data_IF_859150487974
#
_entry.id   IF_859150487974
#
_cell.length_a   1.000
_cell.length_b   1.000
_cell.length_c   1.000
_cell.angle_alpha   90.00
_cell.angle_beta   90.00
_cell.angle_gamma   90.00
#
_symmetry.space_group_name_H-M   'P 1'
#
loop_
_entity.id
_entity.type
_entity.pdbx_description
1 polymer ?
#
# COMPACT_ATOMS: atom_id res chain seq x y z
N UNK A 1 3.89 5.19 8.30
CA UNK A 1 5.12 5.52 8.06
C UNK A 1 5.45 6.62 9.25
N UNK A 2 5.37 7.99 8.12
CA UNK A 2 5.10 9.04 9.21
C UNK A 2 4.35 9.56 9.97
N UNK A 3 3.10 9.66 9.80
CA UNK A 3 1.99 10.31 10.33
C UNK A 3 1.65 9.34 11.41
N UNK A 4 1.79 7.96 11.10
CA UNK A 4 1.04 6.50 12.47
C UNK A 4 2.07 6.43 12.61
N UNK A 5 3.67 6.50 12.60
CA UNK A 5 4.64 5.82 13.01
C UNK A 5 4.30 4.12 12.77
N UNK A 6 3.89 3.64 11.84
CA UNK A 6 3.82 2.69 11.34
C UNK A 6 5.00 1.49 10.85
N UNK A 7 5.14 0.60 11.40
CA UNK A 7 6.50 0.25 10.45
C UNK A 7 5.78 -0.64 9.27
N UNK A 8 7.21 -0.91 8.17
CA UNK A 8 6.71 -0.76 6.90
C UNK A 8 5.84 -1.81 6.28
N UNK A 9 5.89 -3.18 7.01
CA UNK A 9 4.80 -4.07 6.70
C UNK A 9 3.53 -4.04 7.08
N UNK A 10 2.93 -3.14 8.17
CA UNK A 10 1.49 -2.58 8.38
C UNK A 10 1.59 -1.39 7.86
N UNK A 11 2.37 -0.25 7.46
CA UNK A 11 2.30 0.22 6.38
C UNK A 11 1.49 0.08 4.65
N UNK A 12 2.32 -1.02 4.40
CA UNK A 12 1.76 -2.01 3.17
C UNK A 12 0.58 -2.54 3.41
N UNK A 13 0.40 -3.18 4.27
CA UNK A 13 -0.82 -3.94 4.41
C UNK A 13 -2.25 -3.17 4.90
N UNK A 14 -1.80 -2.14 5.68
CA UNK A 14 -3.20 -0.91 5.53
C UNK A 14 -3.93 -0.52 3.88
N UNK A 15 -5.40 -0.45 4.61
CA UNK A 15 -5.92 0.02 3.64
C UNK A 15 -5.78 1.17 2.45
N UNK A 16 -5.94 1.61 1.41
CA UNK A 16 -5.81 2.41 0.68
C UNK A 16 -6.14 2.77 -0.64
N UNK A 17 -6.55 4.15 -0.56
CA UNK A 17 -7.49 5.32 -1.01
C UNK A 17 -6.76 6.28 -2.06
N UNK A 18 -7.13 6.33 -3.74
CA UNK A 18 -6.42 7.01 -4.50
C UNK A 18 -7.57 7.77 -5.08
N UNK A 19 -7.31 8.83 -5.90
CA UNK A 19 -8.02 9.71 -6.71
C UNK A 19 -7.75 9.14 -8.04
N UNK A 20 -8.60 8.99 -8.91
CA UNK A 20 -7.64 9.05 -10.38
C UNK A 20 -8.93 10.49 -11.30
N UNK A 21 -7.61 11.05 -11.72
CA UNK A 21 -7.98 12.41 -12.11
C UNK A 21 -8.75 12.11 -13.21
N UNK A 22 -8.44 11.36 -14.32
CA UNK A 22 -9.24 10.51 -15.47
C UNK A 22 -10.54 10.56 -15.68
N UNK A 23 -11.14 10.47 -14.89
CA UNK A 23 -12.49 10.02 -14.47
C UNK A 23 -13.08 10.49 -12.88
N UNK A 24 -12.40 11.31 -12.47
CA UNK A 24 -13.02 11.85 -11.07
C UNK A 24 -13.39 11.41 -10.22
N UNK A 25 -12.92 9.91 -9.76
CA UNK A 25 -13.22 8.97 -8.86
C UNK A 25 -12.51 8.90 -7.86
N UNK A 26 -13.01 8.17 -6.61
CA UNK A 26 -12.07 8.01 -5.95
C UNK A 26 -12.25 6.61 -5.66
N UNK A 27 -10.99 5.70 -5.55
CA UNK A 27 -11.27 4.59 -5.66
C UNK A 27 -10.15 3.86 -4.74
N UNK A 28 -10.78 2.50 -4.08
CA UNK A 28 -9.68 2.04 -2.85
C UNK A 28 -9.94 0.52 -2.79
N UNK A 29 -8.93 -0.13 -2.26
CA UNK A 29 -9.12 -1.21 -2.19
C UNK A 29 -9.92 -1.50 -0.71
N UNK A 30 -10.27 -3.44 -0.45
CA UNK A 30 -11.49 -4.21 -0.19
C UNK A 30 -11.18 -3.51 1.63
N UNK A 31 -9.98 -3.43 2.42
CA UNK A 31 -9.75 -2.90 3.35
C UNK A 31 -9.83 -1.39 3.67
N UNK A 32 -9.67 -0.40 2.83
CA UNK A 32 -10.17 1.06 3.15
C UNK A 32 -11.01 0.74 2.99
N UNK A 33 -12.38 0.06 2.09
CA UNK A 33 -13.62 0.51 2.30
C UNK A 33 -14.62 0.04 3.23
N UNK A 34 -14.10 -0.56 4.42
CA UNK A 34 -14.33 -0.69 5.62
C UNK A 34 -14.25 0.61 6.64
N UNK A 35 -13.00 1.80 6.36
CA UNK A 35 -13.35 2.97 6.57
C UNK A 35 -14.80 3.89 6.09
N UNK A 36 -15.45 4.22 6.59
CA UNK A 36 -16.79 4.53 6.42
C UNK A 36 -16.79 6.16 5.87
N UNK A 37 -15.68 6.90 6.34
CA UNK A 37 -15.43 7.95 6.00
C UNK A 37 -15.19 8.36 4.92
N UNK A 38 -14.71 7.53 3.63
CA UNK A 38 -14.67 7.91 2.59
C UNK A 38 -15.44 7.00 1.31
N UNK A 39 -16.39 8.12 0.42
CA UNK A 39 -16.51 7.18 -0.54
C UNK A 39 -15.51 6.52 -1.46
N UNK A 40 -15.83 5.67 -1.92
CA UNK A 40 -14.77 5.06 -2.85
C UNK A 40 -15.19 3.54 -3.49
N UNK A 41 -14.40 3.66 -4.89
CA UNK A 41 -15.27 2.37 -5.22
C UNK A 41 -14.08 1.28 -5.36
N UNK A 42 -14.45 0.17 -5.11
CA UNK A 42 -13.91 -1.16 -4.31
C UNK A 42 -12.86 -0.91 -6.28
N UNK A 43 -11.68 -1.54 -6.06
CA UNK A 43 -10.82 -2.10 -7.80
C UNK A 43 -10.79 -3.13 -7.72
N UNK A 44 -11.15 -3.78 -8.52
CA UNK A 44 -11.47 -4.97 -8.49
C UNK A 44 -10.34 -5.93 -8.87
N UNK A 45 -10.29 -6.89 -8.28
CA UNK A 45 -8.79 -7.51 -8.17
C UNK A 45 -8.44 -8.01 -9.55
N UNK A 46 -8.95 -7.99 -10.29
CA UNK A 46 -8.91 -7.84 -12.09
C UNK A 46 -8.77 -6.71 -13.18
N UNK A 47 -8.59 -6.11 -12.18
CA UNK A 47 -8.36 -4.61 -13.04
C UNK A 47 -6.59 -4.34 -12.72
N UNK A 48 -6.00 -5.38 -13.86
CA UNK A 48 -4.02 -4.98 -13.54
C UNK A 48 -4.02 -3.34 -14.00
N UNK A 49 -4.68 -2.53 -14.64
CA UNK A 49 -4.34 -1.14 -14.98
C UNK A 49 -4.47 -0.43 -13.69
N UNK A 50 -5.27 -0.72 -12.88
CA UNK A 50 -5.94 -0.14 -11.73
C UNK A 50 -5.09 -1.13 -10.43
N UNK A 51 -4.43 -1.74 -10.60
CA UNK A 51 -3.69 -2.34 -9.53
C UNK A 51 -2.41 -2.50 -9.73
N UNK A 52 -2.20 -1.94 -11.05
CA UNK A 52 -0.17 -1.61 -11.32
C UNK A 52 0.81 -1.07 -9.90
N UNK A 53 0.41 -0.58 -8.89
CA UNK A 53 0.29 0.27 -7.45
C UNK A 53 1.42 -0.83 -6.71
N UNK A 54 2.26 -1.54 -6.92
CA UNK A 54 3.36 -2.23 -6.25
C UNK A 54 4.38 -0.94 -5.04
N UNK A 55 3.73 -1.31 -4.06
CA UNK A 55 4.77 -0.14 -3.11
C UNK A 55 5.57 -0.81 -2.26
N UNK A 56 6.62 -0.65 -2.56
CA UNK A 56 7.52 -1.01 -1.59
C UNK A 56 7.82 0.18 -0.19
N UNK A 57 8.42 -0.31 1.18
CA UNK A 57 9.08 0.60 1.81
C UNK A 57 10.04 0.10 2.59
N UNK A 58 11.18 0.85 3.16
CA UNK A 58 11.84 0.83 4.14
C UNK A 58 12.40 1.73 4.90
N UNK A 59 12.49 1.29 6.43
CA UNK A 59 12.54 2.17 7.55
C UNK A 59 13.91 1.84 8.39
N UNK A 60 14.35 2.26 8.15
CA UNK A 60 15.78 2.27 9.08
C UNK A 60 15.76 2.49 10.85
N UNK A 61 15.40 1.68 11.37
CA UNK A 61 15.42 1.88 12.86
C UNK A 61 16.16 2.48 14.04
N UNK A 62 16.13 3.28 14.69
CA UNK A 62 17.00 4.58 15.33
C UNK A 62 17.20 3.81 16.53
N UNK A 63 16.99 2.54 16.86
CA UNK A 63 17.22 2.04 17.90
C UNK A 63 18.54 0.81 18.05
N UNK A 64 18.26 0.43 16.89
CA UNK A 64 19.29 -0.90 16.89
C UNK A 64 20.25 -0.57 15.42
N UNK A 65 20.01 0.40 14.60
CA UNK A 65 20.31 0.81 13.14
C UNK A 65 19.61 -0.59 12.15
N UNK A 66 19.10 -1.39 12.83
CA UNK A 66 18.17 -2.18 11.60
C UNK A 66 17.77 -1.84 10.51
N UNK A 67 17.31 -2.15 9.49
CA UNK A 67 16.67 -1.56 8.08
C UNK A 67 15.41 -3.10 8.06
N UNK A 68 14.39 -2.38 8.07
CA UNK A 68 12.88 -3.29 7.98
C UNK A 68 12.39 -2.74 6.17
N UNK A 69 12.09 -3.75 5.92
CA UNK A 69 11.71 -3.73 4.44
C UNK A 69 10.26 -4.61 4.28
N UNK A 70 9.54 -4.29 3.60
CA UNK A 70 8.36 -4.86 3.47
C UNK A 70 7.98 -4.20 1.81
N UNK A 71 7.18 -5.75 1.06
CA UNK A 71 6.87 -5.06 0.15
C UNK A 71 5.46 -5.50 -0.16
N UNK A 72 4.23 -4.84 -0.90
CA UNK A 72 2.68 -5.07 -1.53
C UNK A 72 2.70 -6.63 -2.11
N UNK A 73 2.00 -7.87 -1.46
CA UNK A 73 1.74 -8.90 -2.47
C UNK A 73 0.81 -8.96 -3.39
N UNK A 74 0.26 -7.43 -3.88
CA UNK A 74 -0.70 -7.63 -4.91
C UNK A 74 0.08 -7.74 -6.40
N UNK A 75 1.21 -7.82 -6.77
CA UNK A 75 1.80 -8.57 -7.65
C UNK A 75 2.57 -9.59 -7.08
N UNK A 76 2.36 -10.78 -7.31
CA UNK A 76 3.11 -12.39 -7.10
C UNK A 76 4.36 -12.22 -8.01
N UNK A 77 4.72 -11.98 -9.01
CA UNK A 77 5.50 -11.51 -9.49
C UNK A 77 7.06 -11.03 -8.97
N UNK A 78 6.57 -9.26 -8.50
CA UNK A 78 7.32 -8.43 -7.61
C UNK A 78 7.55 -9.15 -6.41
N UNK A 79 8.50 -10.10 -5.74
CA UNK A 79 9.12 -10.50 -4.67
C UNK A 79 10.47 -10.25 -4.38
N UNK A 80 10.72 -9.17 -4.30
CA UNK A 80 12.50 -8.66 -3.81
C UNK A 80 12.60 -8.03 -2.89
N UNK A 81 12.21 -7.51 -1.57
CA UNK A 81 13.11 -6.63 -0.30
C UNK A 81 13.98 -7.19 -0.04
N UNK A 82 15.07 -7.38 -0.93
CA UNK A 82 16.56 -7.85 -0.35
C UNK A 82 17.78 -6.41 -0.33
N UNK A 83 18.46 -7.00 1.12
CA UNK A 83 19.52 -5.88 1.45
C UNK A 83 20.40 -6.54 1.59
N UNK A 84 21.90 -5.86 1.42
CA UNK A 84 22.90 -6.91 2.40
C UNK A 84 23.65 -5.56 3.72
#
# INVERSE_FOLDING_TARGET
MLVLDLEPGEAIAGGSVFYDYRDEKAYCDREAKRIKAISCTVVRDDDWEANDRVVMAVRRRTDHGDMVAAINDKDSTFNYAVGY
#
